data_IF_008868057376
#
_entry.id   IF_008868057376
#
_cell.length_a   1.000
_cell.length_b   1.000
_cell.length_c   1.000
_cell.angle_alpha   90.00
_cell.angle_beta   90.00
_cell.angle_gamma   90.00
#
_symmetry.space_group_name_H-M   'P 1'
#
loop_
_entity.id
_entity.type
_entity.pdbx_description
1 polymer ?
#
# COMPACT_ATOMS: atom_id res chain seq x y z
N UNK A 1 -1.04 21.65 12.44
CA UNK A 1 0.05 20.28 12.62
C UNK A 1 0.70 20.39 11.10
N UNK A 2 1.88 20.28 10.84
CA UNK A 2 2.62 19.81 9.89
C UNK A 2 2.26 18.00 9.38
N UNK A 3 1.98 18.31 7.70
CA UNK A 3 1.33 16.67 7.30
C UNK A 3 3.11 15.84 7.09
N UNK A 4 3.09 14.77 7.91
CA UNK A 4 3.51 13.76 7.93
C UNK A 4 4.47 13.61 6.54
N UNK A 5 5.93 13.33 6.33
CA UNK A 5 6.49 13.33 4.76
C UNK A 5 6.49 11.97 4.69
N UNK A 6 5.53 11.13 5.28
CA UNK A 6 5.83 9.46 5.49
C UNK A 6 4.80 9.02 4.02
N UNK A 7 5.11 8.24 3.45
CA UNK A 7 5.14 8.16 1.78
C UNK A 7 5.61 8.90 1.11
N UNK A 8 6.28 9.89 0.96
CA UNK A 8 7.05 11.02 0.19
C UNK A 8 8.21 10.72 -0.09
N UNK A 9 8.88 9.60 1.31
CA UNK A 9 10.27 9.95 1.35
C UNK A 9 10.77 8.70 0.30
N UNK A 10 11.06 8.61 -1.14
CA UNK A 10 11.55 7.85 -2.02
C UNK A 10 12.13 6.95 -1.56
N UNK A 11 12.21 6.06 -1.69
CA UNK A 11 13.40 5.08 -1.56
C UNK A 11 14.52 4.64 -2.29
N UNK A 12 15.85 4.84 -2.12
CA UNK A 12 16.90 4.95 -2.95
C UNK A 12 17.92 5.11 -2.35
N UNK A 13 19.15 5.46 -2.59
CA UNK A 13 20.53 5.55 -2.54
C UNK A 13 20.79 7.18 -2.71
N UNK A 14 21.06 8.05 -1.48
CA UNK A 14 21.28 9.52 -1.93
C UNK A 14 22.99 9.77 -1.20
N UNK A 15 23.49 10.36 -2.06
CA UNK A 15 24.80 10.86 -1.84
C UNK A 15 25.06 12.39 -1.81
N UNK A 16 25.28 12.90 -0.31
CA UNK A 16 24.89 14.16 0.40
C UNK A 16 26.78 14.60 0.77
N UNK A 17 26.88 16.22 0.61
CA UNK A 17 28.05 16.63 1.38
C UNK A 17 28.11 16.09 2.38
N UNK A 18 29.60 16.03 3.19
CA UNK A 18 29.93 15.62 4.28
C UNK A 18 28.98 16.35 5.67
N UNK A 19 28.61 17.50 5.65
CA UNK A 19 27.93 18.91 6.05
C UNK A 19 26.63 18.93 5.72
N UNK A 20 26.05 18.08 5.01
CA UNK A 20 24.85 18.55 4.83
C UNK A 20 23.90 18.45 6.04
N UNK A 21 23.35 19.24 6.25
CA UNK A 21 22.10 19.30 7.39
C UNK A 21 20.93 17.77 6.68
N UNK A 22 20.06 17.76 7.95
CA UNK A 22 18.53 17.15 7.94
C UNK A 22 17.76 18.20 6.61
N UNK A 23 17.68 19.35 6.61
CA UNK A 23 16.93 19.93 5.62
C UNK A 23 17.50 19.47 3.98
N UNK A 24 18.72 19.41 3.96
CA UNK A 24 19.10 19.26 2.45
C UNK A 24 19.17 17.55 2.19
N UNK A 25 19.19 16.67 3.44
CA UNK A 25 18.60 15.39 3.12
C UNK A 25 17.25 15.50 2.72
N UNK A 26 16.09 15.78 3.65
CA UNK A 26 14.92 16.09 3.55
C UNK A 26 14.62 16.36 1.49
N UNK A 27 14.98 17.94 1.08
CA UNK A 27 15.08 17.86 0.19
C UNK A 27 15.48 17.29 -1.18
N UNK A 28 16.12 16.72 -1.27
CA UNK A 28 16.90 15.50 -1.89
C UNK A 28 16.15 14.57 -2.35
N UNK A 29 15.56 13.86 -1.03
CA UNK A 29 14.62 12.66 -1.17
C UNK A 29 13.21 13.30 -1.76
N UNK A 30 12.92 14.33 -1.31
CA UNK A 30 11.79 15.23 -1.68
C UNK A 30 12.06 15.23 -3.22
N UNK A 31 12.85 16.18 -3.54
CA UNK A 31 13.28 16.00 -5.30
C UNK A 31 13.40 14.73 -5.95
N UNK A 32 13.62 13.86 -5.19
CA UNK A 32 13.72 12.48 -5.95
C UNK A 32 12.46 12.14 -6.17
N UNK A 33 11.30 11.60 -5.16
CA UNK A 33 10.42 11.75 -5.06
C UNK A 33 9.50 12.33 -6.79
N UNK A 34 9.38 13.80 -6.39
CA UNK A 34 8.75 14.53 -7.58
C UNK A 34 9.32 14.33 -8.93
N UNK A 35 10.67 13.60 -9.08
CA UNK A 35 11.14 13.40 -10.15
C UNK A 35 10.68 12.32 -10.97
N UNK A 36 10.64 11.24 -9.70
CA UNK A 36 10.17 9.49 -9.86
C UNK A 36 8.34 9.40 -10.26
N UNK A 37 8.12 10.57 -9.73
CA UNK A 37 6.29 10.80 -9.85
C UNK A 37 6.32 11.51 -10.69
N UNK A 38 6.53 11.60 -12.11
CA UNK A 38 6.31 12.53 -13.41
C UNK A 38 4.93 12.66 -14.20
N UNK A 39 4.88 13.48 -14.58
CA UNK A 39 3.69 14.21 -15.13
C UNK A 39 2.71 12.50 -15.99
N UNK A 40 3.21 11.79 -16.57
CA UNK A 40 2.37 10.47 -17.04
C UNK A 40 1.98 9.70 -15.90
N UNK A 41 2.81 9.59 -14.94
CA UNK A 41 2.63 8.87 -13.60
C UNK A 41 1.26 10.05 -12.79
N UNK A 42 1.57 11.13 -12.57
CA UNK A 42 0.30 11.51 -11.93
C UNK A 42 -1.06 12.12 -13.04
N UNK A 43 -1.01 12.19 -13.99
CA UNK A 43 -1.87 11.86 -15.00
C UNK A 43 -2.80 10.58 -15.13
N UNK A 44 -1.88 9.13 -15.18
CA UNK A 44 -2.69 8.38 -14.30
C UNK A 44 -3.62 8.49 -12.90
N UNK A 45 -2.82 9.04 -11.92
CA UNK A 45 -3.85 8.88 -10.94
C UNK A 45 -5.14 10.05 -11.38
N UNK A 46 -4.88 11.15 -11.54
CA UNK A 46 -6.19 11.70 -12.28
C UNK A 46 -7.07 10.94 -12.65
N UNK A 47 -6.63 9.93 -14.21
CA UNK A 47 -7.56 8.84 -14.83
C UNK A 47 -8.27 8.34 -13.74
N UNK A 48 -7.84 8.25 -12.66
CA UNK A 48 -8.43 6.70 -11.31
C UNK A 48 -8.93 7.64 -10.68
N UNK A 49 -8.93 8.85 -10.66
CA UNK A 49 -10.02 9.52 -9.91
C UNK A 49 -9.13 10.05 -8.21
N UNK A 50 -7.83 9.85 -8.37
CA UNK A 50 -7.55 10.10 -6.84
C UNK A 50 -6.41 11.18 -7.02
N UNK A 51 -6.16 12.23 -5.66
CA UNK A 51 -5.24 13.00 -5.43
C UNK A 51 -3.86 12.44 -5.49
N UNK A 52 -2.71 13.26 -5.62
CA UNK A 52 -1.61 12.68 -5.32
C UNK A 52 -1.31 11.97 -3.90
N UNK A 53 -1.84 12.53 -2.60
CA UNK A 53 -1.69 12.13 -1.27
C UNK A 53 -2.62 10.35 -1.39
N UNK A 54 -4.22 10.39 -2.05
CA UNK A 54 -4.38 9.02 -2.13
C UNK A 54 -3.99 8.03 -3.18
N UNK A 55 -3.48 8.59 -4.43
CA UNK A 55 -2.55 7.42 -5.12
C UNK A 55 -1.15 7.10 -4.23
N UNK A 56 -0.39 8.05 -3.42
CA UNK A 56 0.72 7.01 -2.56
C UNK A 56 0.41 6.46 -1.44
N UNK A 57 -1.03 6.90 -0.56
CA UNK A 57 -1.61 5.83 0.65
C UNK A 57 -2.09 4.93 -0.28
N UNK A 58 -2.63 4.55 -1.42
CA UNK A 58 -2.91 3.26 -1.71
C UNK A 58 -1.74 2.16 -2.15
N UNK A 59 -0.73 3.16 -3.14
CA UNK A 59 0.92 2.60 -3.49
C UNK A 59 1.18 1.87 -2.17
N UNK A 60 1.13 2.87 -0.94
CA UNK A 60 1.67 2.38 0.19
C UNK A 60 1.08 0.76 0.70
N UNK A 61 -0.14 0.82 0.48
CA UNK A 61 -0.62 -0.31 0.82
C UNK A 61 -0.68 -1.41 0.04
N UNK A 62 -0.45 -1.41 -1.60
CA UNK A 62 -0.01 -2.16 -2.72
C UNK A 62 1.88 -2.61 -2.95
N UNK A 63 2.34 -1.90 -1.67
CA UNK A 63 3.85 -1.70 -1.35
C UNK A 63 3.82 -3.17 -0.44
N UNK A 64 2.86 -2.82 0.46
CA UNK A 64 3.28 -4.11 1.32
C UNK A 64 2.13 -5.15 1.49
N UNK A 65 1.09 -5.04 0.39
CA UNK A 65 0.48 -6.45 -0.21
C UNK A 65 1.44 -7.48 -0.83
N UNK A 66 2.27 -6.83 -1.94
CA UNK A 66 2.86 -7.19 -2.98
C UNK A 66 4.01 -7.99 -1.84
N UNK A 67 4.59 -9.11 -2.72
CA UNK A 67 6.02 -10.21 -2.49
C UNK A 67 6.77 -9.92 -3.84
N UNK A 68 5.87 -10.22 -4.83
CA UNK A 68 6.32 -9.87 -6.83
C UNK A 68 5.31 -8.49 -6.37
N UNK A 69 6.61 -8.02 -7.71
CA UNK A 69 6.54 -6.59 -8.22
C UNK A 69 5.48 -6.99 -9.26
N UNK A 70 5.48 -7.75 -10.03
CA UNK A 70 4.66 -8.27 -11.53
C UNK A 70 2.91 -8.26 -10.52
N UNK A 71 2.99 -8.19 -9.80
CA UNK A 71 1.86 -8.43 -9.12
C UNK A 71 0.80 -7.38 -8.56
N UNK A 72 1.81 -6.41 -8.44
CA UNK A 72 1.13 -4.96 -7.88
C UNK A 72 -0.10 -4.43 -8.75
N UNK A 73 0.07 -4.31 -10.23
CA UNK A 73 -1.05 -3.99 -10.85
C UNK A 73 -2.81 -5.08 -10.48
N UNK A 74 -2.16 -5.82 -10.34
CA UNK A 74 -3.43 -6.54 -10.12
C UNK A 74 -3.90 -6.42 -8.75
N UNK A 75 -3.07 -6.14 -7.95
CA UNK A 75 -3.63 -6.08 -6.42
C UNK A 75 -4.29 -4.71 -6.47
N UNK A 76 -3.43 -3.66 -7.07
CA UNK A 76 -3.94 -2.13 -7.32
C UNK A 76 -5.67 -2.31 -8.00
N UNK A 77 -5.92 -3.43 -8.88
CA UNK A 77 -7.18 -3.70 -9.70
C UNK A 77 -8.67 -3.72 -8.51
N UNK A 78 -7.64 -4.79 -7.53
CA UNK A 78 -8.37 -5.25 -6.49
C UNK A 78 -8.96 -4.17 -5.65
N UNK A 79 -8.18 -3.36 -5.28
CA UNK A 79 -8.85 -2.17 -4.22
C UNK A 79 -9.18 -1.23 -5.41
N UNK A 80 -9.23 -0.98 -6.56
CA UNK A 80 -9.95 -0.27 -7.15
C UNK A 80 -11.28 -0.61 -7.66
N UNK A 81 -11.21 -1.64 -7.70
CA UNK A 81 -12.38 -2.59 -7.96
C UNK A 81 -13.64 -2.32 -6.53
N UNK A 82 -13.16 -2.62 -5.48
CA UNK A 82 -13.32 -2.51 -3.77
C UNK A 82 -14.05 -1.42 -3.59
N UNK A 83 -13.27 -0.07 -3.80
CA UNK A 83 -13.08 1.44 -3.65
C UNK A 83 -14.77 1.53 -4.55
N UNK A 84 -14.70 1.26 -5.51
CA UNK A 84 -16.05 1.36 -6.77
C UNK A 84 -17.17 0.89 -6.42
N UNK A 85 -16.94 -0.27 -5.25
CA UNK A 85 -18.90 -0.28 -4.30
C UNK A 85 -18.51 -0.19 -3.17
N UNK A 86 -18.09 0.76 -2.87
CA UNK A 86 -17.53 0.68 -1.24
C UNK A 86 -17.16 -0.49 -0.34
N UNK A 87 -16.88 -1.10 -1.23
CA UNK A 87 -16.37 -2.11 0.00
C UNK A 87 -14.99 -2.49 0.79
N UNK A 88 -15.17 -2.47 1.83
CA UNK A 88 -13.97 -2.39 2.67
C UNK A 88 -12.80 -2.76 2.07
N UNK A 89 -11.92 -2.15 2.45
CA UNK A 89 -10.25 -2.90 1.68
C UNK A 89 -9.40 -3.84 2.63
N UNK A 90 -9.62 -4.44 3.89
CA UNK A 90 -9.25 -5.30 4.38
C UNK A 90 -7.88 -5.68 4.42
N UNK A 91 -7.25 -4.52 4.41
CA UNK A 91 -5.87 -5.38 4.26
C UNK A 91 -5.32 -5.57 5.44
N UNK A 92 -4.47 -5.94 5.58
CA UNK A 92 -3.78 -6.36 6.77
C UNK A 92 -2.51 -5.35 7.10
N UNK A 93 -1.57 -5.42 6.63
CA UNK A 93 -0.59 -4.05 6.82
C UNK A 93 -0.73 -2.59 7.43
N UNK A 94 -2.42 -2.22 6.67
CA UNK A 94 -3.64 -1.31 7.74
C UNK A 94 -3.29 -1.39 9.39
N UNK A 95 -3.62 -2.48 9.64
CA UNK A 95 -3.78 -2.93 11.17
C UNK A 95 -2.44 -3.09 11.67
N UNK A 96 -1.71 -3.57 10.98
CA UNK A 96 0.03 -3.87 11.47
C UNK A 96 0.21 -1.71 11.66
N UNK A 97 0.21 -1.37 10.42
CA UNK A 97 0.57 0.14 10.93
C UNK A 97 -0.31 0.84 11.85
N UNK A 98 -1.38 0.86 12.11
CA UNK A 98 -2.41 1.07 12.92
C UNK A 98 -1.67 0.11 14.32
N UNK A 99 -1.26 -0.73 14.92
CA UNK A 99 -0.92 -1.14 16.12
C UNK A 99 0.39 -0.46 16.38
N UNK A 100 1.74 -0.10 15.45
CA UNK A 100 2.45 0.71 15.63
C UNK A 100 3.55 -0.45 15.99
N UNK A 101 4.81 -0.66 16.73
CA UNK A 101 6.00 -1.14 17.46
C UNK A 101 5.64 -2.41 18.11
N UNK A 102 5.37 -3.56 17.67
CA UNK A 102 5.28 -4.89 18.63
C UNK A 102 7.15 -4.94 19.30
N UNK A 103 7.20 -4.77 20.39
CA UNK A 103 8.23 -5.35 21.39
C UNK A 103 8.25 -6.85 21.56
N UNK A 104 7.41 -7.21 21.31
CA UNK A 104 7.51 -8.69 21.49
C UNK A 104 8.30 -9.67 19.95
N UNK A 105 7.86 -8.94 18.84
CA UNK A 105 7.95 -9.48 17.97
C UNK A 105 9.00 -8.84 17.10
N UNK A 106 9.51 -7.71 17.83
CA UNK A 106 10.47 -6.88 17.77
C UNK A 106 10.68 -6.69 16.39
N UNK A 107 9.28 -6.20 15.32
CA UNK A 107 8.58 -5.87 14.32
C UNK A 107 7.95 -4.45 14.31
N UNK A 108 7.63 -3.79 13.02
CA UNK A 108 6.55 -2.63 13.03
C UNK A 108 5.75 -3.71 12.30
N UNK A 109 5.59 -5.04 11.75
CA UNK A 109 4.69 -5.45 11.02
C UNK A 109 4.24 -7.09 12.00
N UNK A 110 3.34 -6.54 12.85
CA UNK A 110 2.94 -8.02 13.79
C UNK A 110 1.85 -8.74 12.43
N UNK A 111 2.79 -10.04 12.85
CA UNK A 111 2.55 -11.14 12.06
C UNK A 111 2.30 -12.89 12.84
N UNK A 112 1.55 -13.07 12.71
CA UNK A 112 -0.10 -12.92 12.36
C UNK A 112 -0.82 -11.92 13.39
N UNK A 113 -1.71 -11.12 12.38
CA UNK A 113 -2.94 -10.70 13.54
C UNK A 113 -3.74 -11.84 14.18
N UNK A 114 -4.26 -11.22 15.23
CA UNK A 114 -4.74 -11.96 15.95
C UNK A 114 -6.26 -10.89 15.60
N UNK A 115 -7.42 -11.88 16.27
CA UNK A 115 -8.91 -11.25 15.93
C UNK A 115 -8.87 -9.74 16.46
N UNK A 116 -8.43 -9.79 17.84
CA UNK A 116 -8.62 -9.08 18.79
C UNK A 116 -7.72 -7.37 17.86
N UNK A 117 -6.94 -8.19 17.22
CA UNK A 117 -5.79 -6.63 16.60
C UNK A 117 -6.55 -5.96 15.21
N UNK A 118 -6.99 -7.10 14.58
CA UNK A 118 -8.38 -6.69 13.89
C UNK A 118 -9.41 -5.93 14.46
N UNK A 119 -10.01 -5.63 15.55
CA UNK A 119 -11.04 -4.69 15.80
C UNK A 119 -10.62 -3.66 16.87
N UNK A 120 -8.97 -3.21 16.30
CA UNK A 120 -7.99 -2.26 16.80
C UNK A 120 -9.25 -0.60 16.34
N UNK A 121 -9.84 0.06 17.16
CA UNK A 121 -10.47 1.74 16.73
C UNK A 121 -9.25 2.28 16.27
N UNK A 122 -9.14 2.24 15.09
CA UNK A 122 -8.02 3.25 14.18
C UNK A 122 -9.04 3.81 12.71
N UNK A 123 -8.71 5.08 12.44
CA UNK A 123 -8.94 4.97 10.50
C UNK A 123 -7.99 4.71 9.95
N UNK A 124 -6.75 3.96 10.44
CA UNK A 124 -6.38 2.97 9.29
C UNK A 124 -7.02 2.11 9.24
N UNK A 125 -6.92 1.51 10.39
CA UNK A 125 -7.98 0.19 10.11
C UNK A 125 -9.22 0.01 9.01
N UNK A 126 -8.68 -0.83 7.72
CA UNK A 126 -9.72 -0.85 6.62
C UNK A 126 -10.49 -1.86 7.08
N UNK A 127 -10.79 -2.68 7.87
CA UNK A 127 -11.46 -3.79 8.57
C UNK A 127 -12.72 -3.00 9.27
N UNK A 128 -12.62 -1.64 9.32
CA UNK A 128 -13.54 -1.03 10.41
C UNK A 128 -14.12 -0.02 9.33
N UNK A 129 -13.60 0.54 8.80
CA UNK A 129 -13.03 2.22 8.30
C UNK A 129 -13.33 1.90 6.49
N UNK A 130 -14.45 2.05 6.09
CA UNK A 130 -14.69 2.18 4.47
C UNK A 130 -13.92 3.20 4.06
N UNK A 131 -13.58 3.00 2.70
CA UNK A 131 -12.39 3.88 1.80
C UNK A 131 -10.51 3.58 2.36
N UNK A 132 -10.13 4.60 1.30
CA UNK A 132 -8.69 4.71 2.06
C UNK A 132 -8.52 5.58 3.33
N UNK A 133 -7.33 4.87 4.04
CA UNK A 133 -6.81 5.22 5.53
C UNK A 133 -6.56 6.88 4.96
N UNK A 134 -6.21 7.58 6.05
CA UNK A 134 -5.80 9.11 6.37
C UNK A 134 -4.84 9.43 5.34
N UNK A 135 -3.88 8.80 5.35
CA UNK A 135 -2.11 8.79 4.63
C UNK A 135 -1.54 7.01 4.67
N UNK A 136 -0.11 7.74 4.28
CA UNK A 136 0.32 6.35 3.48
C UNK A 136 0.66 5.61 4.92
N UNK A 137 1.17 4.17 4.59
CA UNK A 137 1.56 3.30 6.28
C UNK A 137 2.96 2.86 5.76
N UNK A 138 3.20 3.08 4.74
CA UNK A 138 5.17 3.25 4.05
C UNK A 138 5.36 4.53 3.10
N UNK A 139 6.63 4.13 2.54
CA UNK A 139 7.30 5.05 1.36
C UNK A 139 7.34 3.64 0.08
N UNK A 140 6.32 3.90 -0.40
CA UNK A 140 6.31 3.38 -1.67
C UNK A 140 7.14 2.96 -2.72
N UNK A 141 7.82 2.08 -3.23
CA UNK A 141 9.06 2.43 -4.33
C UNK A 141 8.06 2.24 -5.63
N UNK A 142 8.79 2.72 -6.46
CA UNK A 142 7.97 3.46 -8.52
C UNK A 142 7.54 2.31 -8.57
N UNK A 143 7.52 0.96 -8.64
CA UNK A 143 6.72 0.04 -9.21
C UNK A 143 5.35 0.05 -8.69
N UNK A 144 4.82 0.43 -7.11
CA UNK A 144 3.85 0.20 -6.73
C UNK A 144 2.90 1.44 -6.84
N UNK A 145 3.89 3.08 -6.72
CA UNK A 145 3.48 4.11 -7.71
C UNK A 145 2.47 3.81 -8.55
N UNK A 146 3.60 3.36 -10.17
CA UNK A 146 3.30 2.65 -11.14
C UNK A 146 2.01 1.55 -11.09
N UNK A 147 1.79 1.05 -10.57
CA UNK A 147 0.93 0.22 -10.42
C UNK A 147 -0.44 1.03 -9.97
N UNK A 148 -0.15 2.17 -9.32
CA UNK A 148 -2.07 2.19 -9.00
C UNK A 148 -2.10 3.86 -10.05
N UNK A 149 -1.05 4.05 -10.65
CA UNK A 149 -0.91 5.23 -11.69
C UNK A 149 -1.59 4.10 -13.15
N UNK A 150 -1.48 3.16 -13.32
CA UNK A 150 -1.51 2.18 -14.25
C UNK A 150 -2.01 0.84 -13.59
N UNK A 151 -3.38 0.85 -13.12
CA UNK A 151 -3.58 -1.06 -12.43
C UNK A 151 -3.87 -2.06 -14.10
N UNK A 152 -4.20 -2.85 -13.29
CA UNK A 152 -4.65 -4.07 -14.57
C UNK A 152 -6.28 -4.04 -14.56
N UNK A 153 -6.77 -4.17 -15.66
CA UNK A 153 -8.09 -4.44 -15.88
C UNK A 153 -8.74 -5.63 -15.24
N UNK A 154 -8.96 -6.04 -14.37
CA UNK A 154 -9.44 -7.48 -13.81
C UNK A 154 -11.19 -7.18 -13.23
N UNK A 155 -11.50 -8.55 -13.18
CA UNK A 155 -12.87 -8.72 -12.55
C UNK A 155 -12.53 -8.86 -10.65
N UNK A 156 -11.60 -9.07 -10.21
CA UNK A 156 -11.35 -9.63 -8.92
C UNK A 156 -11.55 -8.39 -7.96
N UNK A 157 -12.26 -8.86 -6.93
CA UNK A 157 -12.46 -8.45 -5.78
C UNK A 157 -11.92 -8.82 -4.60
N UNK A 158 -11.00 -10.09 -4.65
CA UNK A 158 -10.06 -10.88 -3.64
C UNK A 158 -8.63 -11.33 -4.03
N UNK A 159 -8.10 -11.62 -2.88
CA UNK A 159 -6.84 -11.86 -2.94
C UNK A 159 -6.33 -12.81 -2.08
N UNK A 160 -5.56 -13.60 -1.82
CA UNK A 160 -4.87 -14.30 -0.89
C UNK A 160 -3.36 -15.22 -1.10
N UNK A 161 -2.59 -15.11 -0.30
CA UNK A 161 -1.18 -16.14 -0.77
C UNK A 161 -1.37 -17.36 -1.24
N UNK A 162 -0.75 -17.58 -2.20
CA UNK A 162 -0.76 -19.01 -2.59
C UNK A 162 -0.23 -19.95 -1.93
N UNK A 163 -0.65 -21.13 -1.98
CA UNK A 163 -0.06 -22.57 -1.31
C UNK A 163 1.05 -22.89 -2.05
N UNK A 164 1.35 -22.49 -3.01
CA UNK A 164 2.85 -23.36 -3.67
C UNK A 164 4.17 -22.69 -2.96
N UNK A 165 4.19 -21.67 -1.95
CA UNK A 165 5.30 -21.08 -1.56
C UNK A 165 6.34 -19.95 -2.32
N UNK A 166 5.55 -19.71 -3.71
CA UNK A 166 6.20 -18.76 -4.83
C UNK A 166 5.75 -17.50 -4.30
N UNK A 167 4.87 -17.23 -3.52
CA UNK A 167 4.71 -15.67 -2.85
C UNK A 167 3.58 -15.19 -3.61
N UNK A 168 3.24 -15.68 -4.87
CA UNK A 168 1.83 -14.99 -5.83
C UNK A 168 0.90 -15.02 -5.23
N UNK A 169 -0.09 -14.30 -5.47
CA UNK A 169 -1.35 -14.30 -5.03
C UNK A 169 -2.38 -15.37 -5.87
N UNK A 170 -3.29 -15.82 -5.15
CA UNK A 170 -4.84 -16.40 -5.86
C UNK A 170 -5.45 -15.51 -6.07
N UNK A 171 -6.29 -14.81 -7.19
CA UNK A 171 -7.00 -14.06 -7.06
C UNK A 171 -8.76 -14.67 -7.59
N UNK A 172 -9.84 -13.96 -7.08
CA UNK A 172 -10.97 -14.12 -7.40
C UNK A 172 -11.76 -13.29 -7.16
N UNK A 173 -13.00 -13.20 -8.16
CA UNK A 173 -13.95 -12.53 -8.50
C UNK A 173 -15.66 -12.36 -7.03
N UNK A 174 -15.15 -13.63 -6.63
CA UNK A 174 -16.16 -13.79 -5.67
C UNK A 174 -15.62 -14.32 -4.48
N UNK A 175 -16.47 -13.84 -3.35
CA UNK A 175 -16.17 -14.34 -2.03
C UNK A 175 -16.01 -16.10 -1.85
N UNK A 176 -16.97 -16.88 -2.23
CA UNK A 176 -16.76 -18.18 -2.37
C UNK A 176 -15.84 -19.07 -3.33
N UNK A 177 -14.90 -17.99 -4.35
CA UNK A 177 -14.01 -18.34 -4.83
C UNK A 177 -12.67 -18.49 -4.30
N UNK A 178 -13.14 -16.93 -3.65
CA UNK A 178 -11.63 -16.96 -2.28
C UNK A 178 -11.86 -17.80 -1.43
N UNK A 179 -12.71 -18.39 -0.54
CA UNK A 179 -12.75 -19.33 0.21
C UNK A 179 -12.00 -20.71 -0.28
N UNK A 180 -12.41 -20.49 -1.64
CA UNK A 180 -11.85 -22.01 -2.47
C UNK A 180 -10.48 -22.12 -2.80
N UNK A 181 -10.07 -20.97 -2.79
CA UNK A 181 -8.10 -20.56 -2.79
C UNK A 181 -7.45 -20.89 -1.44
N UNK A 182 -8.33 -21.45 -0.27
CA UNK A 182 -7.78 -21.62 0.92
C UNK A 182 -6.65 -22.98 1.10
N UNK A 183 -5.72 -22.84 1.69
CA UNK A 183 -4.52 -23.57 1.55
C UNK A 183 -5.25 -24.75 2.71
N UNK A 184 -5.11 -25.97 2.17
CA UNK A 184 -5.32 -27.32 2.64
C UNK A 184 -4.49 -27.09 4.23
#
# INVERSE_FOLDING_TARGET
>A
RGSSPEGFLFPGSYTLPRQAGVEALLETILTNFENQVNAEIRTGYTNQGLSLNEAVTLASMVEREAINDEEMPMLASVFYNRLAISQRLASDPTVQYALGYNTEQATWWTNPLSSTDLEIDSPYNTYLYPNLPPGPICNPGLTALRAVAFPAQTPYYYFRAGCDGSGNHLFAETYEQHLGNECP
#
